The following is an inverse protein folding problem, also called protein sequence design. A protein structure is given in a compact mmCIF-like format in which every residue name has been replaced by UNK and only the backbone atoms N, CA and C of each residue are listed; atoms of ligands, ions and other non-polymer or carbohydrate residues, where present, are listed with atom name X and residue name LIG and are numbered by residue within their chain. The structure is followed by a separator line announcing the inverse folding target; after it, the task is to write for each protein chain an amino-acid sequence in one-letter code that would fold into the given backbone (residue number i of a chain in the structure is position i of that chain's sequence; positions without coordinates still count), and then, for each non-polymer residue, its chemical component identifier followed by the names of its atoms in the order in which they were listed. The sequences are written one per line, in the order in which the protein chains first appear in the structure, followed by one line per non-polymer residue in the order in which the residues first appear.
data_IF_375510260793
#
_entry.id   IF_375510260793
#
_cell.length_a   1.000
_cell.length_b   1.000
_cell.length_c   1.000
_cell.angle_alpha   90.00
_cell.angle_beta   90.00
_cell.angle_gamma   90.00
#
_symmetry.space_group_name_H-M   'P 1'
#
loop_
_entity.id
_entity.type
_entity.pdbx_description
1 polymer ?
#
# COMPACT_ATOMS: atom_id res chain seq x y z
N UNK A 1 -7.79 -2.71 -4.37
CA UNK A 1 -6.90 -3.44 -4.17
C UNK A 1 -6.46 -3.88 -2.30
N UNK A 2 -5.83 -4.97 -1.79
CA UNK A 2 -5.90 -5.41 -0.76
C UNK A 2 -4.36 -5.88 -0.49
N UNK A 3 -3.57 -5.36 0.50
CA UNK A 3 -2.22 -6.28 1.00
C UNK A 3 -2.99 -6.81 2.46
N UNK A 4 -2.90 -8.14 2.01
CA UNK A 4 -2.92 -9.04 3.44
C UNK A 4 -1.84 -9.68 3.65
N UNK A 5 -1.55 -10.04 4.96
CA UNK A 5 -0.66 -11.03 5.73
C UNK A 5 -1.18 -11.95 6.07
N UNK A 6 -1.10 -13.07 5.78
CA UNK A 6 -1.08 -14.51 6.45
C UNK A 6 -0.11 -14.92 7.52
N UNK A 7 0.17 -15.30 8.55
CA UNK A 7 0.86 -15.32 9.91
C UNK A 7 0.49 -17.52 9.44
N UNK A 8 1.46 -17.84 9.32
CA UNK A 8 1.71 -19.33 9.16
C UNK A 8 1.97 -19.59 10.89
N UNK A 9 1.01 -20.86 11.47
CA UNK A 9 0.70 -20.83 12.83
C UNK A 9 1.97 -21.50 12.57
N UNK A 10 3.29 -21.19 13.69
CA UNK A 10 4.22 -22.14 14.32
C UNK A 10 4.20 -22.19 16.29
N UNK A 11 4.71 -23.20 16.74
CA UNK A 11 4.94 -22.84 17.97
C UNK A 11 4.96 -21.37 18.94
N UNK A 12 5.96 -21.19 17.89
CA UNK A 12 6.17 -19.86 18.73
C UNK A 12 4.99 -18.66 18.64
N UNK A 13 3.84 -19.12 17.54
CA UNK A 13 2.66 -18.26 17.48
C UNK A 13 1.33 -18.31 18.15
N UNK A 14 1.70 -19.63 18.50
CA UNK A 14 0.49 -19.88 19.59
C UNK A 14 0.72 -19.25 20.99
N UNK A 15 2.13 -19.10 21.05
CA UNK A 15 2.38 -18.33 23.10
C UNK A 15 2.38 -16.75 22.34
N UNK A 16 2.43 -16.66 21.20
CA UNK A 16 1.69 -14.83 21.09
C UNK A 16 0.98 -14.60 20.85
N UNK A 17 0.08 -15.68 20.41
CA UNK A 17 -1.59 -15.74 20.44
C UNK A 17 -2.01 -15.90 21.80
N UNK A 18 -1.49 -16.67 22.80
CA UNK A 18 -1.98 -16.60 24.32
C UNK A 18 -1.69 -15.17 25.22
N UNK A 19 -0.46 -14.81 24.32
CA UNK A 19 -0.46 -13.17 24.86
C UNK A 19 -0.46 -11.88 24.59
N UNK A 20 -1.19 -12.27 23.24
CA UNK A 20 -1.67 -10.87 22.54
C UNK A 20 -3.31 -11.46 22.06
N UNK A 21 -3.68 -10.32 22.31
CA UNK A 21 -5.12 -10.56 21.45
C UNK A 21 -4.92 -10.46 19.89
N UNK A 22 -5.69 -11.13 19.08
CA UNK A 22 -5.75 -11.30 17.84
C UNK A 22 -5.79 -9.86 16.88
N UNK A 23 -6.77 -9.15 18.13
CA UNK A 23 -7.13 -7.77 17.41
C UNK A 23 -5.80 -6.79 17.41
N UNK A 24 -5.15 -7.13 18.42
CA UNK A 24 -3.89 -6.09 19.06
C UNK A 24 -3.05 -6.20 17.91
N UNK A 25 -2.53 -7.85 17.64
CA UNK A 25 -1.95 -8.07 16.58
C UNK A 25 -2.37 -7.64 15.06
N UNK A 26 -3.46 -7.47 14.50
CA UNK A 26 -3.82 -6.86 13.74
C UNK A 26 -3.62 -5.58 13.34
N UNK A 27 -4.49 -5.15 14.76
CA UNK A 27 -3.82 -3.31 14.60
C UNK A 27 -2.49 -2.84 14.52
N UNK A 28 -1.31 -3.60 15.05
CA UNK A 28 0.24 -3.24 14.78
C UNK A 28 0.86 -3.47 13.52
N UNK A 29 -0.06 -4.68 12.70
CA UNK A 29 0.73 -4.82 11.83
C UNK A 29 -0.21 -3.79 10.69
N UNK A 30 -1.45 -3.60 10.59
CA UNK A 30 -2.07 -2.41 9.69
C UNK A 30 -1.68 -1.07 9.70
N UNK A 31 -1.03 -0.77 11.28
CA UNK A 31 -1.10 0.55 11.85
C UNK A 31 0.96 0.83 10.81
N UNK A 32 1.48 -0.47 11.17
CA UNK A 32 2.99 -0.35 10.38
C UNK A 32 2.85 -0.02 8.84
N UNK A 33 2.01 -1.10 8.17
CA UNK A 33 1.62 -0.94 6.72
C UNK A 33 1.26 0.36 6.14
N UNK A 34 0.30 0.65 7.39
CA UNK A 34 -0.13 1.83 6.56
C UNK A 34 1.15 3.46 6.56
N UNK A 35 1.75 3.43 7.81
CA UNK A 35 2.67 4.24 7.73
C UNK A 35 3.38 4.18 6.51
N UNK A 36 4.01 2.86 6.42
CA UNK A 36 4.94 2.35 5.22
C UNK A 36 4.29 2.71 3.76
N UNK A 37 3.29 2.69 3.80
CA UNK A 37 2.34 2.70 2.32
C UNK A 37 2.19 4.78 2.13
N UNK A 38 1.97 5.28 3.21
CA UNK A 38 2.26 6.34 3.20
C UNK A 38 3.61 7.29 2.74
N UNK A 39 4.47 7.10 3.77
CA UNK A 39 5.73 7.36 3.41
C UNK A 39 6.39 7.38 1.78
N UNK A 40 5.70 5.88 1.44
CA UNK A 40 6.10 5.64 -0.26
C UNK A 40 5.67 6.93 -0.95
N UNK A 41 4.36 7.56 -0.99
CA UNK A 41 4.10 8.55 -1.18
C UNK A 41 4.57 9.64 -1.65
N UNK A 42 5.49 10.13 0.16
CA UNK A 42 6.40 11.30 0.74
C UNK A 42 7.51 10.80 -0.47
N UNK A 43 7.86 9.63 0.02
CA UNK A 43 9.57 9.19 -0.78
C UNK A 43 9.46 9.52 -2.36
N UNK A 44 8.56 8.58 -2.65
CA UNK A 44 7.98 8.42 -4.29
C UNK A 44 8.79 7.35 -5.05
N UNK A 45 9.14 6.21 -3.78
CA UNK A 45 9.99 5.07 -4.02
C UNK A 45 9.05 3.88 -3.72
N UNK A 46 9.42 2.65 -4.36
CA UNK A 46 8.71 1.48 -4.23
C UNK A 46 8.99 0.52 -3.20
N UNK A 47 8.89 -0.52 -2.72
CA UNK A 47 9.08 -1.51 -1.45
C UNK A 47 10.44 -1.76 -1.81
N UNK A 48 11.35 -1.84 -2.50
CA UNK A 48 12.30 -2.20 -2.72
C UNK A 48 13.63 -0.53 -2.66
N UNK A 49 13.08 0.48 -2.65
CA UNK A 49 14.01 1.65 -3.10
C UNK A 49 13.87 2.36 -4.06
N UNK A 50 13.72 1.80 -4.84
CA UNK A 50 14.00 2.54 -6.42
C UNK A 50 13.00 3.77 -6.70
N UNK A 51 13.20 4.78 -6.98
CA UNK A 51 12.42 5.84 -7.46
C UNK A 51 11.61 5.47 -8.56
N UNK A 52 10.35 5.89 -7.86
CA UNK A 52 8.87 5.88 -8.88
C UNK A 52 9.58 6.66 -10.25
N UNK A 53 8.80 6.23 -11.64
CA UNK A 53 9.29 6.92 -13.00
C UNK A 53 8.25 8.27 -13.17
N UNK A 54 9.02 9.35 -12.96
CA UNK A 54 8.19 11.23 -12.94
C UNK A 54 7.20 10.66 -14.02
N UNK A 55 6.40 11.76 -13.57
CA UNK A 55 4.82 11.55 -14.74
C UNK A 55 5.33 12.93 -15.85
N UNK A 56 4.35 12.84 -16.93
CA UNK A 56 4.81 13.86 -17.89
C UNK A 56 4.15 15.64 -17.45
N UNK A 57 3.69 15.41 -16.38
CA UNK A 57 2.73 16.46 -15.95
C UNK A 57 3.82 17.34 -14.73
N UNK A 58 5.20 16.66 -14.43
CA UNK A 58 5.80 17.67 -13.13
C UNK A 58 4.76 16.96 -11.89
N UNK A 59 5.75 17.80 -10.66
CA UNK A 59 5.35 17.76 -9.79
C UNK A 59 5.49 16.39 -8.80
N UNK A 60 4.42 16.07 -7.64
CA UNK A 60 4.59 14.80 -6.98
C UNK A 60 3.62 13.78 -7.55
N UNK A 61 4.43 12.60 -7.66
CA UNK A 61 3.78 11.11 -8.27
C UNK A 61 2.94 10.92 -7.23
N UNK A 62 1.43 10.75 -7.91
CA UNK A 62 0.53 10.13 -7.16
C UNK A 62 -0.20 10.66 -6.13
N UNK A 63 0.65 12.29 -6.15
CA UNK A 63 -0.41 13.20 -5.32
C UNK A 63 -0.89 14.37 -5.68
N UNK A 64 -1.43 14.00 -6.61
CA UNK A 64 -1.99 15.30 -7.58
C UNK A 64 -3.02 16.06 -6.34
N UNK A 65 -4.02 15.39 -6.61
CA UNK A 65 -5.48 15.63 -5.00
C UNK A 65 -5.10 15.30 -4.29
N UNK A 66 -4.22 14.05 -3.82
CA UNK A 66 -4.25 13.43 -2.71
C UNK A 66 -5.16 12.64 -2.65
N UNK A 67 -6.52 12.33 -3.28
CA UNK A 67 -7.42 11.37 -3.13
C UNK A 67 -7.27 9.92 -3.44
N UNK A 68 -5.75 9.22 -3.97
CA UNK A 68 -5.28 8.04 -4.05
C UNK A 68 -4.71 7.88 -2.44
N UNK A 69 -3.86 8.66 -2.27
CA UNK A 69 -2.75 8.27 -0.66
C UNK A 69 -4.05 8.18 0.49
N UNK A 70 -4.76 9.41 0.34
CA UNK A 70 -6.08 9.78 1.22
C UNK A 70 -7.08 8.42 1.50
N UNK A 71 -7.47 7.70 0.22
CA UNK A 71 -8.31 6.87 0.53
C UNK A 71 -7.49 5.16 0.85
N UNK A 72 -6.46 5.25 1.40
CA UNK A 72 -6.16 4.16 1.83
C UNK A 72 -6.24 3.53 3.25
N UNK A 73 -6.55 3.19 3.60
CA UNK A 73 -7.01 2.56 4.96
C UNK A 73 -6.71 1.60 5.43
N UNK A 74 -6.77 1.45 6.94
CA UNK A 74 -6.72 0.49 7.65
C UNK A 74 -7.60 -1.22 7.79
N UNK A 75 -6.86 -2.16 7.49
CA UNK A 75 -8.04 -3.48 7.61
C UNK A 75 -7.42 -4.35 9.23
N UNK A 76 -8.19 -4.12 9.83
CA UNK A 76 -7.83 -4.84 10.74
C UNK A 76 -9.41 -5.48 11.75
N UNK A 77 -9.18 -6.74 11.37
CA UNK A 77 -10.65 -7.65 11.87
C UNK A 77 -10.56 -9.02 12.89
N UNK A 78 -9.09 -8.99 13.18
CA UNK A 78 -8.73 -9.87 14.50
C UNK A 78 -8.09 -11.59 13.45
N UNK A 79 -8.50 -10.99 12.30
CA UNK A 79 -7.85 -12.11 11.30
C UNK A 79 -6.64 -11.40 10.49
N UNK A 80 -6.91 -10.35 10.10
CA UNK A 80 -6.25 -9.66 9.01
C UNK A 80 -5.64 -8.82 9.70
N UNK A 81 -4.76 -8.27 9.06
CA UNK A 81 -3.75 -6.88 9.09
C UNK A 81 -3.58 -6.45 7.92
N UNK A 82 -3.86 -5.38 7.75
CA UNK A 82 -3.32 -4.83 6.25
C UNK A 82 -3.86 -3.60 6.00
N UNK A 83 -3.67 -3.01 5.07
CA UNK A 83 -4.24 -1.95 4.56
C UNK A 83 -5.27 -2.02 2.81
N UNK A 84 -6.31 -1.33 3.00
CA UNK A 84 -7.18 -1.13 1.26
C UNK A 84 -7.60 0.04 0.65
N UNK A 85 -7.79 -0.15 -0.59
CA UNK A 85 -8.08 1.28 -0.96
C UNK A 85 -9.43 1.43 -1.71
N UNK A 86 -10.02 1.95 -2.00
CA UNK A 86 -11.53 1.70 -2.78
C UNK A 86 -11.53 2.52 -4.38
N UNK A 87 -10.51 2.96 -4.61
CA UNK A 87 -9.67 3.96 -6.02
C UNK A 87 -10.01 2.44 -6.77
N UNK A 88 -10.56 2.38 -7.49
CA UNK A 88 -10.61 1.81 -9.07
C UNK A 88 -8.98 1.74 -9.79
N UNK A 89 -8.80 2.82 -9.85
CA UNK A 89 -7.31 3.11 -10.27
C UNK A 89 -6.01 2.71 -9.57
N UNK A 90 -6.06 2.59 -8.50
CA UNK A 90 -4.82 2.04 -8.05
C UNK A 90 -4.30 1.38 -8.14
N UNK A 91 -4.88 -0.36 -8.54
CA UNK A 91 -4.60 -1.06 -9.30
C UNK A 91 -3.10 -0.77 -10.52
N UNK A 92 -3.56 -0.02 -11.29
CA UNK A 92 -3.04 0.06 -12.61
C UNK A 92 -1.93 0.97 -12.45
N UNK A 93 -1.77 1.87 -11.09
CA UNK A 93 -0.96 2.66 -10.69
C UNK A 93 0.12 1.92 -10.05
N UNK A 94 -0.27 0.60 -9.34
CA UNK A 94 0.83 0.04 -8.05
C UNK A 94 1.04 -1.03 -9.49
N UNK A 95 0.89 -1.59 -9.64
CA UNK A 95 1.00 -3.10 -10.94
C UNK A 95 1.99 -1.97 -12.42
N UNK A 96 1.37 -1.25 -12.79
CA UNK A 96 1.93 -0.85 -14.54
C UNK A 96 0.75 -1.58 -15.08
N UNK A 97 0.80 -0.93 -16.65
CA UNK A 97 -0.49 -1.96 -17.36
C UNK A 97 -0.48 -0.50 -18.59
N UNK A 98 -1.58 -1.25 -19.26
CA UNK A 98 -1.39 -0.44 -20.75
C UNK A 98 -3.10 0.43 -20.87
N UNK A 99 -3.79 0.86 -20.14
CA UNK A 99 -5.03 1.46 -20.83
C UNK A 99 -5.21 1.38 -22.14
N UNK A 100 -6.77 1.12 -22.50
CA UNK A 100 -7.27 1.10 -23.92
C UNK A 100 -8.48 1.54 -23.70
N UNK A 101 -9.09 1.83 -24.62
CA UNK A 101 -10.79 2.30 -25.27
C UNK A 101 -11.47 1.18 -25.01
N UNK A 102 -12.58 0.95 -24.05
CA UNK A 102 -13.34 0.20 -24.03
C UNK A 102 -14.51 -0.11 -25.49
N UNK A 103 -15.38 1.14 -25.46
CA UNK A 103 -16.10 1.56 -26.31
C UNK A 103 -16.33 2.24 -27.50
N UNK A 104 -14.88 3.58 -27.70
CA UNK A 104 -14.27 4.46 -28.36
C UNK A 104 -13.63 3.79 -28.85
N UNK A 105 -13.27 4.71 -30.13
CA UNK A 105 -11.75 4.46 -31.29
C UNK A 105 -10.87 4.91 -30.50
N UNK A 106 -11.11 5.73 -29.37
CA UNK A 106 -9.71 6.72 -28.66
C UNK A 106 -9.95 6.80 -27.54
N UNK A 107 -9.11 6.99 -26.64
CA UNK A 107 -8.90 7.64 -25.72
C UNK A 107 -8.75 9.32 -25.55
N UNK A 108 -9.91 9.86 -24.72
CA UNK A 108 -9.40 11.47 -25.07
C UNK A 108 -8.80 12.06 -23.44
N UNK A 109 -7.86 12.67 -23.36
CA UNK A 109 -7.49 13.14 -22.20
C UNK A 109 -7.12 14.33 -22.26
N UNK A 110 -7.24 15.47 -21.24
CA UNK A 110 -6.66 16.91 -21.12
C UNK A 110 -4.96 16.88 -21.15
N UNK A 111 -3.92 17.10 -22.08
CA UNK A 111 -3.00 17.27 -22.11
C UNK A 111 -1.91 18.38 -21.35
N UNK A 112 -0.88 18.57 -20.49
CA UNK A 112 0.17 19.32 -19.89
C UNK A 112 -0.64 21.08 -20.81
N UNK A 113 -0.42 21.12 -21.43
CA UNK A 113 -0.66 22.33 -22.46
C UNK A 113 -2.33 22.51 -22.25
N UNK A 114 -3.44 21.98 -21.49
CA UNK A 114 -4.43 21.83 -21.68
C UNK A 114 -5.12 21.73 -23.09
N UNK A 115 -4.87 21.03 -24.15
CA UNK A 115 -5.35 20.88 -25.15
C UNK A 115 -5.88 19.21 -25.09
N UNK A 116 -6.99 18.45 -25.67
CA UNK A 116 -7.57 17.85 -25.94
C UNK A 116 -6.03 16.46 -26.83
N UNK A 117 -5.85 15.57 -26.42
CA UNK A 117 -4.71 14.39 -26.68
C UNK A 117 -6.01 12.67 -27.06
N UNK A 118 -5.74 12.47 -28.02
CA UNK A 118 -6.63 11.55 -28.68
C UNK A 118 -5.75 10.23 -29.02
N UNK A 119 -5.59 9.54 -28.40
CA UNK A 119 -4.56 8.04 -28.00
C UNK A 119 -4.97 6.53 -28.23
N UNK A 120 -4.26 5.66 -29.15
CA UNK A 120 -5.32 4.15 -28.73
C UNK A 120 -4.70 3.62 -27.76
N UNK A 121 -4.03 4.15 -26.88
CA UNK A 121 -3.63 3.58 -25.48
C UNK A 121 -3.21 4.44 -25.17
N UNK A 122 -3.05 4.25 -23.62
CA UNK A 122 -1.35 4.94 -22.75
C UNK A 122 -1.27 3.85 -21.95
N UNK A 123 0.37 3.79 -21.90
CA UNK A 123 1.01 2.93 -21.11
C UNK A 123 1.25 3.27 -19.68
N UNK A 124 0.35 2.93 -18.37
CA UNK A 124 0.94 3.46 -17.27
C UNK A 124 2.53 2.71 -16.53
N UNK A 125 3.06 3.94 -15.91
CA UNK A 125 4.22 2.94 -15.85
C UNK A 125 4.13 2.39 -13.83
N UNK A 126 4.40 1.45 -14.00
CA UNK A 126 4.53 0.78 -12.40
C UNK A 126 5.57 1.71 -11.51
N UNK A 127 4.48 1.82 -10.22
CA UNK A 127 4.56 3.10 -9.10
C UNK A 127 4.22 2.23 -8.04
N UNK A 128 4.65 1.19 -7.76
CA UNK A 128 4.30 0.34 -6.76
C UNK A 128 4.60 0.89 -5.40
N UNK A 129 3.35 0.96 -4.83
CA UNK A 129 3.37 1.80 -3.66
C UNK A 129 2.71 0.54 -2.37
N UNK A 130 2.37 -0.72 -2.31
CA UNK A 130 1.55 -1.42 -2.01
C UNK A 130 2.81 -2.95 -2.02
N UNK A 131 2.89 -2.94 -1.23
CA UNK A 131 3.98 -4.43 -0.69
C UNK A 131 4.59 -4.55 0.87
N UNK A 132 5.56 -5.59 0.79
CA UNK A 132 6.33 -5.40 1.88
C UNK A 132 7.55 -6.27 1.83
N UNK A 133 8.08 -5.41 2.79
CA UNK A 133 9.72 -5.49 2.28
C UNK A 133 10.58 -5.91 3.77
N UNK A 134 11.80 -5.92 3.69
CA UNK A 134 12.15 -6.74 4.65
C UNK A 134 12.14 -5.86 6.04
N UNK A 135 12.78 -4.69 6.05
CA UNK A 135 12.61 -3.45 6.97
C UNK A 135 11.39 -3.18 7.18
N UNK A 136 10.34 -3.31 6.74
CA UNK A 136 9.02 -3.68 7.41
C UNK A 136 8.00 -4.51 8.04
N UNK A 137 9.11 -5.75 7.40
CA UNK A 137 8.97 -7.27 8.14
C UNK A 137 9.55 -7.15 9.45
N UNK A 138 10.31 -6.36 9.58
CA UNK A 138 11.54 -7.07 10.90
C UNK A 138 10.80 -5.93 11.90
N UNK A 139 10.15 -4.45 11.62
CA UNK A 139 10.15 -3.36 12.14
C UNK A 139 8.55 -3.73 12.63
N UNK A 140 7.30 -4.52 11.81
CA UNK A 140 6.32 -5.38 12.78
C UNK A 140 7.03 -6.30 13.43
N UNK A 141 7.73 -6.81 13.60
CA UNK A 141 8.57 -8.41 14.53
C UNK A 141 8.61 -7.32 15.95
N UNK A 142 9.55 -6.76 15.64
CA UNK A 142 10.18 -5.79 16.46
C UNK A 142 8.93 -4.78 18.06
N UNK A 143 7.71 -4.39 16.96
CA UNK A 143 6.50 -3.94 18.03
C UNK A 143 5.89 -5.16 18.76
N UNK A 144 5.79 -6.31 17.94
CA UNK A 144 4.76 -7.23 18.58
C UNK A 144 5.74 -7.93 19.58
N UNK A 145 7.13 -7.98 19.31
CA UNK A 145 7.97 -8.50 20.32
C UNK A 145 7.48 -7.45 21.78
N UNK A 146 7.59 -6.18 21.38
CA UNK A 146 8.10 -5.00 22.38
C UNK A 146 6.85 -5.13 23.01
N UNK A 147 4.85 -5.52 22.65
CA UNK A 147 3.78 -5.58 22.82
C UNK A 147 3.68 -7.04 23.62
N UNK A 148 4.09 -8.04 23.45
CA UNK A 148 4.56 -9.19 24.34
C UNK A 148 5.00 -8.89 25.76
N UNK A 149 6.22 -8.59 25.73
CA UNK A 149 7.21 -8.61 26.60
C UNK A 149 6.48 -7.33 27.73
N UNK A 150 5.52 -5.94 27.43
CA UNK A 150 5.03 -5.06 28.04
C UNK A 150 3.61 -6.22 28.66
N UNK A 151 2.99 -7.04 27.88
CA UNK A 151 1.92 -8.04 28.22
C UNK A 151 2.24 -8.95 29.65
N UNK A 152 3.20 -9.49 29.09
CA UNK A 152 4.22 -10.26 30.16
C UNK A 152 4.41 -9.53 31.65
N UNK A 153 4.99 -8.31 31.44
CA UNK A 153 4.77 -7.59 32.78
C UNK A 153 3.93 -7.00 33.81
N UNK A 154 2.97 -6.84 33.10
CA UNK A 154 1.64 -6.37 33.22
C UNK A 154 0.68 -7.64 33.81
N UNK A 155 1.12 -8.77 33.95
CA UNK A 155 0.22 -9.78 33.96
C UNK A 155 0.98 -10.51 35.52
#
# INVERSE_FOLDING_TARGET
MQIKTKFKRNNLVEIIAEKLNTKELTDIISSEIDKEVKLRFYTQKDPKGNKWQPNGRGGKILRDTGQLMNSIHRISDGKVGGVATNKIYARIHNEGGIIRPKEKSKLKFKGVDGKFVFVDEVEIPKRQFFGMNKKLKDRIKKKISKKILENIKNS
#
